data_IF_077586497595
#
_entry.id   IF_077586497595
#
_cell.length_a   1.000
_cell.length_b   1.000
_cell.length_c   1.000
_cell.angle_alpha   90.00
_cell.angle_beta   90.00
_cell.angle_gamma   90.00
#
_symmetry.space_group_name_H-M   'P 1'
#
loop_
_entity.id
_entity.type
_entity.pdbx_description
1 polymer ?
#
# COMPACT_ATOMS: atom_id res chain seq x y z
N UNK A 1 8.06 24.56 -25.28
CA UNK A 1 7.69 23.86 -24.56
C UNK A 1 8.59 23.26 -23.48
N UNK A 2 8.08 23.13 -22.36
CA UNK A 2 9.00 23.16 -21.36
C UNK A 2 9.66 21.74 -21.22
N UNK A 3 10.80 21.47 -20.50
CA UNK A 3 11.44 19.95 -20.14
C UNK A 3 10.62 19.47 -19.37
N UNK A 4 10.29 19.68 -18.42
CA UNK A 4 9.30 19.44 -17.22
C UNK A 4 8.31 18.51 -18.09
N UNK A 5 7.34 18.93 -18.86
CA UNK A 5 6.57 18.19 -19.36
C UNK A 5 6.88 17.00 -20.30
N UNK A 6 7.97 17.30 -21.08
CA UNK A 6 8.64 15.68 -21.16
C UNK A 6 9.30 14.86 -20.62
N UNK A 7 9.32 14.68 -19.08
CA UNK A 7 9.61 14.02 -18.56
C UNK A 7 8.48 13.26 -17.18
N UNK A 8 7.33 14.40 -17.73
CA UNK A 8 5.98 13.31 -17.17
C UNK A 8 5.99 12.62 -17.89
N UNK A 9 5.87 12.63 -19.11
CA UNK A 9 6.00 11.80 -20.63
C UNK A 9 6.34 10.62 -20.28
N UNK A 10 7.50 10.08 -19.41
CA UNK A 10 7.99 8.55 -19.81
C UNK A 10 8.08 8.51 -18.66
N UNK A 11 7.43 8.69 -17.29
CA UNK A 11 7.28 7.49 -16.19
C UNK A 11 6.23 6.87 -16.04
N UNK A 12 6.39 5.71 -15.52
CA UNK A 12 5.27 4.66 -15.77
C UNK A 12 4.55 4.84 -14.33
N UNK A 13 3.25 4.43 -14.12
CA UNK A 13 2.81 4.18 -12.96
C UNK A 13 2.16 3.07 -12.89
N UNK A 14 1.59 2.81 -11.63
CA UNK A 14 1.17 1.63 -11.03
C UNK A 14 -0.60 1.62 -11.11
N UNK A 15 -1.13 0.64 -11.70
CA UNK A 15 -2.97 0.56 -11.72
C UNK A 15 -3.41 0.40 -10.78
N UNK A 16 -4.58 0.99 -10.44
CA UNK A 16 -5.38 0.98 -9.25
C UNK A 16 -5.77 -0.60 -8.70
N UNK A 17 -5.25 -1.38 -10.09
CA UNK A 17 -5.71 -2.97 -9.29
C UNK A 17 -4.70 -3.42 -9.23
N UNK A 18 -3.28 -3.45 -9.67
CA UNK A 18 -2.25 -3.55 -9.25
C UNK A 18 -2.00 -3.03 -8.01
N UNK A 19 -2.14 -1.84 -7.32
CA UNK A 19 -2.06 -1.49 -6.08
C UNK A 19 -3.03 -1.73 -5.25
N UNK A 20 -4.52 -1.99 -5.41
CA UNK A 20 -5.16 -3.00 -4.57
C UNK A 20 -4.50 -4.10 -4.15
N UNK A 21 -4.01 -5.32 -5.02
CA UNK A 21 -3.78 -6.75 -5.15
C UNK A 21 -2.69 -6.27 -4.56
N UNK A 22 -1.65 -6.02 -4.73
CA UNK A 22 -0.47 -5.70 -3.62
C UNK A 22 -0.84 -5.16 -2.07
N UNK A 23 -1.61 -4.41 -2.25
CA UNK A 23 -2.28 -4.03 -0.79
C UNK A 23 -2.79 -5.17 0.20
N UNK A 24 -3.75 -5.94 -1.15
CA UNK A 24 -4.74 -6.90 0.32
C UNK A 24 -3.54 -8.02 0.83
N UNK A 25 -2.52 -7.90 0.08
CA UNK A 25 -1.39 -9.04 0.92
C UNK A 25 -0.51 -8.07 1.70
N UNK A 26 0.27 -6.70 0.95
CA UNK A 26 1.02 -6.15 1.79
C UNK A 26 0.48 -5.56 2.53
N UNK A 27 -0.50 -5.23 2.99
CA UNK A 27 -1.57 -4.07 3.71
C UNK A 27 -1.32 -2.74 3.32
N UNK A 28 -1.74 -1.47 4.41
CA UNK A 28 -1.33 -0.53 4.09
C UNK A 28 -0.03 0.22 3.75
N UNK A 29 1.08 -0.66 4.46
CA UNK A 29 2.65 -0.15 4.13
C UNK A 29 2.93 -0.51 2.25
N UNK A 30 2.03 -1.54 1.95
CA UNK A 30 2.50 -1.95 0.53
C UNK A 30 1.44 -1.16 -0.64
N UNK A 31 0.48 -0.12 0.17
CA UNK A 31 -0.09 0.60 -0.70
C UNK A 31 0.38 1.80 -0.61
N UNK A 32 0.75 2.28 0.67
CA UNK A 32 1.56 3.72 0.99
C UNK A 32 2.97 3.85 -0.13
N UNK A 33 3.48 3.07 -0.43
CA UNK A 33 4.78 2.53 -1.34
C UNK A 33 4.37 3.07 -2.78
N UNK A 34 3.29 2.10 -2.97
CA UNK A 34 3.19 2.14 -4.83
C UNK A 34 2.17 3.38 -4.70
N UNK A 35 1.09 4.20 -3.94
CA UNK A 35 0.69 5.28 -4.30
C UNK A 35 1.48 6.14 -4.29
N UNK A 36 2.55 6.27 -3.26
CA UNK A 36 3.82 7.24 -3.16
C UNK A 36 4.88 7.18 -4.60
N UNK A 37 4.76 6.02 -4.87
CA UNK A 37 5.47 6.01 -6.33
C UNK A 37 4.69 6.67 -7.18
N UNK A 38 3.06 6.62 -7.26
CA UNK A 38 2.59 7.38 -8.26
C UNK A 38 2.75 8.44 -8.22
N UNK A 39 2.53 9.24 -6.81
CA UNK A 39 2.37 10.42 -6.73
C UNK A 39 4.30 11.33 -6.84
N UNK A 40 5.01 10.37 -6.86
CA UNK A 40 6.67 11.21 -7.78
C UNK A 40 6.56 10.95 -8.71
N UNK A 41 6.07 10.02 -9.48
CA UNK A 41 5.73 9.86 -11.29
C UNK A 41 5.30 10.84 -11.42
N UNK A 42 4.11 11.58 -10.98
CA UNK A 42 3.15 12.61 -11.88
C UNK A 42 3.89 14.05 -10.75
N UNK A 43 5.24 14.05 -10.36
CA UNK A 43 6.01 15.44 -9.91
C UNK A 43 5.30 15.71 -8.45
N UNK A 44 4.38 15.30 -7.99
CA UNK A 44 3.81 15.36 -6.64
C UNK A 44 4.70 14.29 -5.38
N UNK A 45 6.16 15.01 -5.25
CA UNK A 45 6.87 14.47 -4.41
C UNK A 45 6.53 14.89 -3.33
N UNK A 46 5.76 15.96 -2.83
CA UNK A 46 5.17 15.81 -1.58
C UNK A 46 4.84 14.97 -0.93
N UNK A 47 3.29 14.49 -1.73
CA UNK A 47 2.29 13.81 -1.73
C UNK A 47 2.91 12.36 -1.45
N UNK A 48 3.98 12.45 -2.58
CA UNK A 48 4.11 11.00 -2.63
C UNK A 48 5.21 10.41 -1.16
N UNK A 49 5.81 11.46 -0.54
CA UNK A 49 6.50 11.28 0.66
C UNK A 49 5.22 11.04 1.90
N UNK A 50 4.42 11.93 1.52
CA UNK A 50 3.20 12.01 2.60
C UNK A 50 2.57 10.44 2.57
N UNK A 51 2.52 9.72 1.74
CA UNK A 51 1.34 8.65 1.01
C UNK A 51 2.49 7.33 1.74
N UNK A 52 4.07 7.31 1.74
CA UNK A 52 4.62 6.37 2.39
C UNK A 52 4.97 6.24 3.77
N UNK A 53 5.15 7.69 4.58
CA UNK A 53 4.84 7.80 5.85
C UNK A 53 4.00 6.99 6.41
N UNK A 54 2.50 7.37 5.97
CA UNK A 54 1.15 7.14 5.90
C UNK A 54 0.94 6.11 6.33
N UNK A 55 1.79 5.25 5.07
CA UNK A 55 1.31 3.76 4.72
C UNK A 55 2.25 3.22 6.02
N UNK A 56 3.50 3.44 6.56
CA UNK A 56 4.38 3.04 7.45
C UNK A 56 3.32 3.06 8.48
N UNK A 57 2.74 4.34 8.78
CA UNK A 57 1.92 4.61 10.16
C UNK A 57 0.92 3.99 10.68
N UNK A 58 -0.16 4.27 9.24
CA UNK A 58 -1.07 3.06 9.51
C UNK A 58 -1.00 1.59 9.39
N UNK A 59 -0.32 1.15 9.41
CA UNK A 59 0.50 -0.62 9.22
C UNK A 59 0.83 -0.36 11.08
N UNK A 60 1.11 0.42 11.56
CA UNK A 60 1.47 0.60 13.06
C UNK A 60 0.62 0.44 14.05
N UNK A 61 -0.21 1.20 13.18
CA UNK A 61 -1.77 1.65 14.13
C UNK A 61 -3.05 0.57 13.74
N UNK A 62 -2.98 -0.02 12.80
CA UNK A 62 -3.55 -1.47 12.50
C UNK A 62 -3.48 -2.33 13.12
N UNK A 63 -1.79 -3.24 13.50
CA UNK A 63 -1.64 -3.87 14.08
C UNK A 63 -1.66 -3.96 15.93
N UNK A 64 -1.10 -2.65 15.71
CA UNK A 64 -1.59 -1.87 17.35
C UNK A 64 -2.35 -2.25 17.62
N UNK A 65 -3.27 -2.09 16.79
CA UNK A 65 -4.95 -2.07 17.31
C UNK A 65 -5.50 -3.48 17.19
N UNK A 66 -5.18 -4.33 16.35
CA UNK A 66 -5.31 -5.50 16.44
C UNK A 66 -4.71 -6.69 17.14
N UNK A 67 -3.83 -6.19 17.80
CA UNK A 67 -2.85 -7.15 19.71
C UNK A 67 -3.87 -6.29 20.43
N UNK A 68 -4.56 -5.37 20.82
CA UNK A 68 -5.41 -4.59 21.60
C UNK A 68 -6.52 -5.07 22.09
N UNK A 69 -6.95 -6.04 20.64
CA UNK A 69 -8.03 -6.64 20.76
C UNK A 69 -7.84 -7.74 21.68
N UNK A 70 -9.10 -7.98 22.55
CA UNK A 70 -9.37 -9.38 23.18
C UNK A 70 -9.76 -10.49 22.61
N UNK A 71 -9.15 -11.51 22.16
CA UNK A 71 -8.60 -12.62 21.90
C UNK A 71 -10.21 -13.40 21.44
N UNK A 72 -11.03 -13.15 22.62
CA UNK A 72 -12.69 -13.48 22.62
C UNK A 72 -13.62 -12.87 21.57
N UNK A 73 -12.48 -11.65 21.27
CA UNK A 73 -13.69 -10.65 20.14
C UNK A 73 -12.98 -11.24 18.85
N UNK A 74 -11.77 -11.45 18.75
CA UNK A 74 -10.67 -11.48 17.48
C UNK A 74 -11.33 -12.90 16.64
N UNK A 75 -11.66 -13.78 17.64
CA UNK A 75 -11.60 -14.92 17.22
C UNK A 75 -13.02 -15.03 16.65
N UNK A 76 -14.37 -13.87 16.50
CA UNK A 76 -15.38 -14.03 15.92
C UNK A 76 -15.27 -13.09 14.14
N UNK A 77 -14.14 -12.69 14.15
CA UNK A 77 -13.49 -12.03 12.94
C UNK A 77 -13.19 -13.03 11.99
N UNK A 78 -13.95 -12.47 10.78
CA UNK A 78 -12.97 -13.44 9.46
C UNK A 78 -11.63 -13.05 9.55
N UNK A 79 -10.79 -13.57 9.22
CA UNK A 79 -9.60 -13.13 8.71
C UNK A 79 -9.15 -12.33 7.36
N UNK A 80 -10.57 -12.40 6.83
CA UNK A 80 -10.74 -11.60 5.10
C UNK A 80 -11.54 -10.25 5.51
N UNK A 81 -11.91 -10.10 6.68
CA UNK A 81 -12.91 -8.59 6.66
C UNK A 81 -11.66 -7.70 7.08
N UNK A 82 -10.60 -7.79 7.92
CA UNK A 82 -9.84 -6.80 7.89
C UNK A 82 -9.17 -6.02 6.21
N UNK A 83 -8.50 -7.18 5.60
CA UNK A 83 -8.12 -6.51 4.34
C UNK A 83 -9.08 -6.57 3.16
N UNK A 84 -10.11 -6.81 3.72
CA UNK A 84 -11.19 -6.38 2.49
C UNK A 84 -11.28 -4.74 3.02
N UNK A 85 -11.53 -4.24 4.22
CA UNK A 85 -11.53 -3.02 4.35
C UNK A 85 -11.05 -1.93 4.01
N UNK A 86 -9.59 -2.29 4.38
CA UNK A 86 -8.26 -1.69 4.26
C UNK A 86 -8.39 -1.14 2.65
N UNK A 87 -8.32 -2.36 1.87
CA UNK A 87 -8.25 -2.37 0.49
C UNK A 87 -9.45 -1.76 -0.33
N UNK A 88 -10.38 -1.53 0.30
CA UNK A 88 -11.93 -0.99 -0.58
C UNK A 88 -11.48 0.50 -0.33
N UNK A 89 -10.72 0.80 1.04
CA UNK A 89 -10.57 2.17 1.18
C UNK A 89 -9.58 2.75 0.59
N UNK A 90 -8.29 1.68 0.55
CA UNK A 90 -7.19 1.68 -0.38
C UNK A 90 -7.82 2.05 -1.92
N UNK A 91 -8.57 1.43 -2.33
CA UNK A 91 -9.35 1.27 -3.80
C UNK A 91 -9.65 2.88 -3.70
N UNK A 92 -10.68 3.23 -3.24
CA UNK A 92 -11.57 4.59 -3.12
C UNK A 92 -10.74 5.62 -3.21
N UNK A 93 -9.37 5.65 -2.33
CA UNK A 93 -8.16 7.12 -2.45
C UNK A 93 -7.64 6.90 -3.68
N UNK A 94 -7.44 5.91 -4.25
CA UNK A 94 -7.22 5.73 -5.49
C UNK A 94 -7.53 6.29 -6.58
N UNK A 95 -8.19 5.90 -6.65
CA UNK A 95 -9.64 6.30 -7.68
C UNK A 95 -10.07 7.90 -7.88
N UNK A 96 -9.79 8.09 -6.45
CA UNK A 96 -10.16 9.78 -6.24
C UNK A 96 -9.14 10.76 -6.27
N UNK A 97 -7.88 10.41 -5.62
CA UNK A 97 -6.86 11.09 -5.71
C UNK A 97 -6.08 10.90 -7.38
N UNK A 98 -5.82 9.62 -8.00
CA UNK A 98 -4.94 10.17 -8.79
C UNK A 98 -5.73 9.12 -10.18
N UNK A 99 -6.87 8.62 -10.22
CA UNK A 99 -7.70 8.06 -11.46
C UNK A 99 -8.20 8.81 -12.36
N UNK A 100 -8.60 9.95 -12.36
CA UNK A 100 -8.49 10.95 -13.61
C UNK A 100 -6.86 10.99 -14.30
N UNK A 101 -5.63 11.09 -13.47
CA UNK A 101 -4.59 10.84 -13.78
C UNK A 101 -3.97 9.51 -14.94
N UNK A 102 -4.25 8.84 -14.47
CA UNK A 102 -4.09 6.86 -14.41
C UNK A 102 -5.97 6.39 -15.75
N UNK A 103 -6.36 7.05 -16.05
CA UNK A 103 -6.94 6.97 -17.20
C UNK A 103 -6.58 8.21 -18.09
N UNK A 104 -6.04 8.82 -18.18
CA UNK A 104 -5.30 9.80 -19.11
C UNK A 104 -4.11 9.12 -19.83
N UNK A 105 -3.54 8.65 -18.58
CA UNK A 105 -2.15 8.00 -18.84
C UNK A 105 -2.44 6.30 -19.64
N UNK A 106 -3.54 5.52 -19.46
CA UNK A 106 -4.15 4.58 -20.45
C UNK A 106 -3.97 4.91 -21.81
N UNK A 107 -5.20 5.87 -21.78
CA UNK A 107 -6.13 6.57 -22.91
C UNK A 107 -5.08 7.44 -23.99
N UNK A 108 -3.63 7.77 -23.59
CA UNK A 108 -2.57 8.01 -24.29
C UNK A 108 -1.44 7.31 -24.66
N UNK A 109 -1.82 5.78 -24.52
CA UNK A 109 -1.11 4.34 -24.63
C UNK A 109 0.46 4.53 -23.91
N UNK A 110 0.08 4.65 -22.58
CA UNK A 110 1.62 5.38 -21.78
C UNK A 110 1.71 4.02 -21.22
N UNK A 111 2.64 3.36 -21.13
CA UNK A 111 2.86 2.10 -20.52
C UNK A 111 2.66 2.53 -18.61
N UNK A 112 2.23 1.10 -18.39
CA UNK A 112 2.37 0.76 -16.92
C UNK A 112 2.77 0.03 -16.25
N UNK A 113 3.79 0.14 -15.36
CA UNK A 113 4.35 -0.89 -14.83
C UNK A 113 3.32 -2.55 -14.25
N UNK A 114 4.03 -3.37 -14.42
CA UNK A 114 3.85 -4.70 -14.15
C UNK A 114 3.01 -5.16 -13.21
N UNK A 115 1.59 -5.92 -13.12
CA UNK A 115 1.48 -6.82 -11.92
C UNK A 115 2.37 -7.37 -10.87
N UNK A 116 2.74 -7.93 -11.68
CA UNK A 116 3.56 -8.75 -10.93
C UNK A 116 4.89 -7.79 -10.30
N UNK A 117 5.20 -6.79 -10.57
CA UNK A 117 6.15 -5.78 -10.10
C UNK A 117 5.66 -5.29 -8.32
N UNK A 118 3.95 -5.04 -8.83
CA UNK A 118 3.28 -4.81 -7.63
C UNK A 118 3.26 -5.84 -6.96
N UNK A 119 2.42 -6.94 -7.63
CA UNK A 119 2.70 -8.04 -6.29
C UNK A 119 4.11 -8.53 -5.90
N UNK A 120 5.42 -8.29 -6.11
CA UNK A 120 7.06 -8.93 -5.45
C UNK A 120 6.65 -8.11 -4.30
N UNK A 121 6.67 -6.54 -4.47
CA UNK A 121 6.57 -5.59 -3.60
C UNK A 121 5.07 -6.08 -2.45
N UNK A 122 4.26 -5.81 -2.75
CA UNK A 122 3.17 -6.61 -1.75
C UNK A 122 4.21 -7.67 -1.06
N UNK A 123 4.46 -8.52 -1.56
CA UNK A 123 5.31 -9.74 -0.74
C UNK A 123 6.30 -9.13 -0.02
N UNK A 124 7.09 -8.55 -0.46
CA UNK A 124 8.18 -7.92 0.68
C UNK A 124 7.47 -7.12 1.39
N UNK A 125 6.78 -6.71 1.71
CA UNK A 125 6.04 -5.71 2.45
C UNK A 125 5.28 -7.15 3.50
N UNK A 126 4.30 -7.88 2.99
CA UNK A 126 4.38 -8.97 3.91
C UNK A 126 5.36 -9.57 4.43
N UNK A 127 6.29 -10.07 4.06
CA UNK A 127 7.61 -10.63 4.47
C UNK A 127 8.09 -9.83 5.68
N UNK A 128 8.44 -7.88 5.49
CA UNK A 128 8.67 -7.15 6.42
C UNK A 128 7.47 -7.28 8.07
N UNK A 129 6.04 -7.35 7.74
CA UNK A 129 5.16 -7.29 8.59
C UNK A 129 5.74 -9.16 9.01
N UNK A 130 5.70 -9.72 8.62
CA UNK A 130 5.32 -10.93 9.34
C UNK A 130 7.06 -11.48 10.11
N UNK A 131 7.88 -11.02 9.50
CA UNK A 131 8.96 -10.63 10.57
C UNK A 131 8.94 -9.79 11.43
N UNK A 132 8.10 -8.86 11.59
CA UNK A 132 8.02 -8.05 12.89
C UNK A 132 7.39 -9.19 13.85
N UNK A 133 6.10 -9.64 13.22
CA UNK A 133 5.17 -9.83 14.04
C UNK A 133 5.94 -11.43 14.99
N UNK A 134 6.81 -11.73 14.10
CA UNK A 134 7.83 -13.15 14.62
C UNK A 134 8.41 -12.39 15.84
N UNK A 135 8.71 -11.50 15.36
CA UNK A 135 10.13 -11.11 16.69
C UNK A 135 9.34 -11.07 17.89
N UNK A 136 8.23 -10.09 17.99
CA UNK A 136 6.95 -9.51 18.87
C UNK A 136 7.03 -10.99 19.43
N UNK A 137 6.57 -11.69 18.80
CA UNK A 137 6.33 -13.01 20.09
C UNK A 137 7.04 -14.09 19.91
N UNK A 138 8.18 -14.04 19.48
CA UNK A 138 9.20 -14.71 20.13
C UNK A 138 10.05 -13.75 21.32
N UNK A 139 9.91 -12.43 21.16
CA UNK A 139 9.67 -12.07 22.66
C UNK A 139 9.29 -11.96 24.00
N UNK A 140 7.86 -11.46 23.22
CA UNK A 140 6.68 -11.93 24.84
C UNK A 140 7.14 -13.80 24.60
N UNK A 141 7.03 -14.44 23.95
CA UNK A 141 7.58 -16.08 25.21
C UNK A 141 8.93 -16.06 25.60
N UNK A 142 9.64 -15.11 25.44
CA UNK A 142 11.13 -15.73 26.01
C UNK A 142 11.65 -14.28 27.42
N UNK A 143 10.03 -13.76 27.60
CA UNK A 143 10.18 -12.75 28.52
C UNK A 143 8.50 -12.98 28.96
N UNK A 144 7.51 -13.64 29.86
CA UNK A 144 6.27 -13.66 30.08
C UNK A 144 6.19 -13.18 31.28
N UNK A 145 5.04 -11.54 31.17
CA UNK A 145 5.18 -10.65 31.99
C UNK A 145 4.53 -11.36 33.42
#
# INVERSE_FOLDING_TARGET
MTDSNKELTTKKLYKTKSITLATFFGGPLAAGYLIGENFKALGERDKGLKSKIIGVIATLILFTTIFSIPEKVMSKVPNSIIPIIYTGLIWFYVEWSQGEFLKKHEENDKSFFSGWRASGIGLICLLIISAGIFSYIYIDSNNPA
#
